data_IF_598904163739
#
_entry.id   IF_598904163739
#
_cell.length_a   1.000
_cell.length_b   1.000
_cell.length_c   1.000
_cell.angle_alpha   90.00
_cell.angle_beta   90.00
_cell.angle_gamma   90.00
#
_symmetry.space_group_name_H-M   'P 1'
#
loop_
_entity.id
_entity.type
_entity.pdbx_description
1 polymer ?
#
# COMPACT_ATOMS: atom_id res chain seq x y z
N UNK A 1 10.04 12.13 0.66
CA UNK A 1 9.50 10.76 0.78
C UNK A 1 8.29 10.38 -0.41
N UNK A 2 7.81 11.55 -0.39
CA UNK A 2 6.30 11.11 -1.20
C UNK A 2 6.38 11.13 -2.41
N UNK A 3 7.71 11.75 -3.35
CA UNK A 3 7.87 11.16 -4.68
C UNK A 3 8.44 8.92 -4.66
N UNK A 4 8.63 9.21 -4.17
CA UNK A 4 8.95 7.54 -4.26
C UNK A 4 8.35 6.37 -3.46
N UNK A 5 7.47 7.16 -2.65
CA UNK A 5 6.23 6.02 -1.99
C UNK A 5 4.91 5.98 -3.34
N UNK A 6 4.81 7.06 -2.97
CA UNK A 6 3.51 7.55 -3.84
C UNK A 6 3.58 7.46 -5.64
N UNK A 7 4.63 8.64 -6.09
CA UNK A 7 4.80 8.70 -7.34
C UNK A 7 5.51 7.85 -8.61
N UNK A 8 6.18 7.22 -7.76
CA UNK A 8 7.51 6.47 -8.97
C UNK A 8 6.04 5.24 -9.34
N UNK A 9 6.34 4.99 -10.59
CA UNK A 9 5.52 3.93 -11.72
C UNK A 9 5.63 3.01 -10.60
N UNK A 10 6.35 2.22 -10.12
CA UNK A 10 6.90 1.20 -9.41
C UNK A 10 5.72 0.67 -8.16
N UNK A 11 5.79 1.79 -7.22
CA UNK A 11 4.44 2.16 -6.42
C UNK A 11 3.26 2.50 -6.65
N UNK A 12 3.28 3.20 -7.71
CA UNK A 12 1.75 3.54 -8.33
C UNK A 12 1.12 2.11 -8.82
N UNK A 13 1.75 1.05 -9.43
CA UNK A 13 1.58 -0.27 -9.83
C UNK A 13 1.16 -0.98 -9.22
N UNK A 14 1.73 -0.87 -7.44
CA UNK A 14 1.77 -1.83 -6.22
C UNK A 14 0.74 -1.46 -5.89
N UNK A 15 0.11 0.10 -5.38
CA UNK A 15 -1.02 0.71 -4.74
C UNK A 15 -2.03 0.17 -5.73
N UNK A 16 -2.15 0.67 -7.09
CA UNK A 16 -3.42 -0.14 -7.71
C UNK A 16 -3.62 -1.70 -7.39
N UNK A 17 -2.68 -2.59 -7.79
CA UNK A 17 -3.10 -3.60 -7.87
C UNK A 17 -3.74 -4.50 -5.71
N UNK A 18 -2.86 -3.50 -5.01
CA UNK A 18 -3.21 -4.07 -3.70
C UNK A 18 -4.87 -3.51 -3.98
N UNK A 19 -5.43 -2.17 -3.96
CA UNK A 19 -6.65 -1.67 -4.11
C UNK A 19 -7.42 -2.19 -4.79
N UNK A 20 -7.28 -2.80 -5.81
CA UNK A 20 -7.85 -3.43 -6.73
C UNK A 20 -8.37 -5.02 -6.02
N UNK A 21 -7.32 -5.49 -5.22
CA UNK A 21 -7.46 -6.52 -4.57
C UNK A 21 -8.38 -6.40 -3.76
N UNK A 22 -8.51 -5.63 -2.99
CA UNK A 22 -9.52 -4.99 -1.57
C UNK A 22 -10.81 -4.90 -2.39
N UNK A 23 -10.96 -4.75 -3.88
CA UNK A 23 -12.18 -4.17 -4.07
C UNK A 23 -12.41 -2.99 -3.82
N UNK A 24 -11.43 -1.90 -2.65
CA UNK A 24 -11.83 -0.80 -1.96
C UNK A 24 -12.54 0.77 -3.26
N UNK A 25 -13.50 0.76 -2.48
CA UNK A 25 -14.20 2.30 -3.35
C UNK A 25 -13.17 3.57 -3.29
N UNK A 26 -11.89 3.44 -3.69
CA UNK A 26 -10.77 4.42 -3.42
C UNK A 26 -9.99 4.67 -4.77
N UNK A 27 -9.50 5.44 -5.25
CA UNK A 27 -8.46 6.41 -5.99
C UNK A 27 -6.86 5.42 -5.10
N UNK A 28 -6.24 4.96 -6.33
CA UNK A 28 -4.54 4.23 -5.22
C UNK A 28 -4.00 6.45 -5.59
N UNK A 29 -2.97 6.12 -4.22
CA UNK A 29 -2.53 7.72 -4.45
C UNK A 29 -1.65 7.99 -6.37
N UNK A 30 -1.89 9.04 -6.52
CA UNK A 30 -1.30 9.39 -7.80
C UNK A 30 -0.49 10.82 -7.42
N UNK A 31 -1.32 11.86 -7.24
CA UNK A 31 -0.36 13.53 -7.37
C UNK A 31 -0.52 14.13 -5.94
N UNK A 32 -1.20 13.27 -5.28
CA UNK A 32 -1.10 14.11 -3.60
C UNK A 32 0.03 14.92 -3.41
N UNK A 33 0.02 15.54 -2.38
CA UNK A 33 1.48 16.61 -1.84
C UNK A 33 2.06 15.04 -1.02
N UNK A 34 1.48 14.42 -0.17
CA UNK A 34 1.53 13.73 0.78
C UNK A 34 0.38 12.55 0.83
N UNK A 35 0.66 11.36 1.78
CA UNK A 35 0.46 9.85 1.99
C UNK A 35 -0.94 10.15 2.79
N UNK A 36 -0.71 11.55 3.81
CA UNK A 36 -1.88 12.23 4.60
C UNK A 36 -2.74 12.45 3.61
N UNK A 37 -3.02 13.22 2.72
CA UNK A 37 -3.63 13.96 1.95
C UNK A 37 -4.68 13.19 1.19
N UNK A 38 -3.81 11.93 0.76
CA UNK A 38 -4.65 10.68 -0.08
C UNK A 38 -5.32 9.85 0.77
N UNK A 39 -5.01 10.04 2.34
CA UNK A 39 -5.60 8.80 3.29
C UNK A 39 -7.04 9.95 3.32
N UNK A 40 -6.64 11.13 3.58
CA UNK A 40 -7.90 12.50 3.95
C UNK A 40 -9.14 11.94 3.27
N UNK A 41 -8.41 11.79 1.60
CA UNK A 41 -9.65 12.08 0.24
C UNK A 41 -10.02 10.25 0.24
N UNK A 42 -9.33 9.14 0.68
CA UNK A 42 -9.94 7.95 0.25
C UNK A 42 -10.42 7.41 1.60
N UNK A 43 -10.44 8.15 2.85
CA UNK A 43 -11.33 7.77 4.04
C UNK A 43 -12.58 8.47 3.98
N UNK A 44 -12.90 9.74 3.31
CA UNK A 44 -14.12 10.01 3.02
C UNK A 44 -15.01 9.28 1.88
N UNK A 45 -14.35 8.49 1.11
CA UNK A 45 -15.08 8.09 -0.26
C UNK A 45 -15.13 6.93 -0.07
N UNK A 46 -14.82 6.36 1.35
CA UNK A 46 -14.75 4.86 1.84
C UNK A 46 -15.72 4.48 3.02
N UNK A 47 -16.72 3.50 2.49
CA UNK A 47 -17.58 3.50 3.89
C UNK A 47 -17.28 3.08 4.85
N UNK A 48 -17.61 3.27 6.09
CA UNK A 48 -17.41 3.13 7.60
C UNK A 48 -16.32 1.60 7.86
N UNK A 49 -17.47 0.73 7.22
CA UNK A 49 -17.05 -1.09 7.62
C UNK A 49 -15.72 -1.08 6.84
N UNK A 50 -15.24 -0.27 5.62
CA UNK A 50 -13.79 -0.90 5.55
C UNK A 50 -13.08 0.40 5.82
N UNK A 51 -13.27 1.04 6.61
CA UNK A 51 -12.11 2.04 6.88
C UNK A 51 -10.98 1.19 8.00
N UNK A 52 -11.10 0.68 8.63
CA UNK A 52 -10.66 -0.38 9.53
C UNK A 52 -9.12 -1.04 7.97
N UNK A 53 -10.24 -1.54 7.27
CA UNK A 53 -9.21 -2.15 6.31
C UNK A 53 -8.50 -1.43 5.63
N UNK A 54 -8.80 0.01 5.41
CA UNK A 54 -7.80 0.88 4.74
C UNK A 54 -7.16 1.39 5.85
N UNK A 55 -6.88 1.78 6.78
CA UNK A 55 -6.13 1.93 7.84
C UNK A 55 -5.15 0.90 7.70
N UNK A 56 -5.30 0.11 7.87
CA UNK A 56 -4.38 -1.14 8.05
C UNK A 56 -3.41 -1.05 6.30
N UNK A 57 -3.88 -0.92 5.60
CA UNK A 57 -3.46 -1.20 4.31
C UNK A 57 -2.28 0.41 3.94
N UNK A 58 -2.73 1.91 4.62
CA UNK A 58 -2.22 2.70 4.42
C UNK A 58 -1.14 2.75 5.33
N UNK A 59 -1.02 2.17 6.24
CA UNK A 59 0.58 1.75 6.67
C UNK A 59 0.98 0.65 6.31
N UNK A 60 0.37 -0.74 5.79
CA UNK A 60 1.59 -1.73 5.24
C UNK A 60 1.95 -1.41 4.07
N UNK A 61 1.21 -0.89 2.83
CA UNK A 61 1.55 -0.77 1.76
C UNK A 61 2.62 0.08 1.95
N UNK A 62 3.17 1.45 2.31
CA UNK A 62 3.93 2.62 2.28
C UNK A 62 5.82 1.48 3.34
N UNK A 63 5.11 0.66 4.04
CA UNK A 63 6.13 0.02 4.64
C UNK A 63 6.21 -0.81 3.97
N UNK A 64 6.13 -1.82 3.04
CA UNK A 64 6.33 -2.57 2.25
C UNK A 64 7.13 -2.44 1.08
N UNK A 65 7.01 -0.90 0.59
CA UNK A 65 7.42 -0.46 -0.52
C UNK A 65 8.96 -0.11 -0.18
N UNK A 66 9.03 0.43 1.24
CA UNK A 66 10.01 1.39 1.54
C UNK A 66 11.14 -0.05 1.99
N UNK A 67 10.64 -1.18 2.53
CA UNK A 67 11.03 -2.28 2.59
C UNK A 67 11.94 -2.86 1.47
N UNK A 68 11.14 -3.39 0.82
CA UNK A 68 11.81 -4.04 -0.55
C UNK A 68 12.45 -2.49 -1.21
N UNK A 69 12.86 -1.17 -1.48
CA UNK A 69 13.40 -0.09 -2.18
C UNK A 69 15.26 -0.35 -1.35
N UNK A 70 14.93 -0.65 0.01
CA UNK A 70 16.21 -0.84 0.90
C UNK A 70 16.94 -2.26 1.05
N UNK A 71 15.88 -3.55 0.83
CA UNK A 71 16.50 -4.46 -0.16
C UNK A 71 16.97 -4.05 -1.29
N UNK A 72 16.94 -3.30 -2.54
CA UNK A 72 17.29 -3.11 -3.76
C UNK A 72 18.82 -2.41 -3.87
N UNK A 73 18.42 -1.77 -2.50
CA UNK A 73 20.05 -0.82 -2.48
C UNK A 73 20.78 -1.35 -1.89
N UNK A 74 20.13 -2.02 -0.73
CA UNK A 74 22.00 -2.63 0.10
C UNK A 74 21.85 -4.07 0.22
N UNK A 75 21.02 -4.96 -0.57
CA UNK A 75 21.37 -5.94 -0.77
C UNK A 75 21.42 -6.73 -2.34
N UNK A 76 20.86 -5.81 -2.99
CA UNK A 76 21.26 -6.12 -4.36
C UNK A 76 19.70 -7.05 -4.96
N UNK A 77 18.54 -6.59 -4.41
CA UNK A 77 17.59 -7.59 -4.67
C UNK A 77 17.28 -6.47 -6.30
N UNK A 78 16.63 -7.70 -7.10
CA UNK A 78 15.84 -6.72 -8.24
C UNK A 78 14.50 -6.53 -7.83
N UNK A 79 14.28 -5.46 -8.40
CA UNK A 79 12.67 -4.57 -7.87
C UNK A 79 11.68 -5.45 -8.90
N UNK A 80 10.50 -6.17 -8.27
CA UNK A 80 9.74 -6.77 -8.94
C UNK A 80 8.33 -6.24 -7.82
N UNK A 81 7.68 -5.91 -8.95
CA UNK A 81 6.13 -5.08 -8.07
C UNK A 81 5.27 -6.24 -7.79
N UNK A 82 5.13 -7.52 -8.96
CA UNK A 82 4.29 -8.80 -8.75
C UNK A 82 5.03 -9.36 -7.12
N UNK A 83 6.14 -9.79 -7.16
CA UNK A 83 6.50 -10.26 -6.10
C UNK A 83 6.61 -9.32 -4.41
N UNK A 84 6.38 -7.70 -4.65
CA UNK A 84 5.67 -6.83 -3.64
C UNK A 84 4.93 -7.38 -3.45
N UNK A 85 3.73 -7.04 -4.65
CA UNK A 85 2.29 -7.14 -4.38
C UNK A 85 1.98 -8.93 -3.46
N UNK A 86 2.87 -9.83 -3.95
CA UNK A 86 2.29 -11.37 -3.43
C UNK A 86 2.90 -11.46 -2.16
N UNK A 87 3.66 -10.50 -1.22
CA UNK A 87 4.16 -10.65 0.27
C UNK A 87 3.26 -9.42 0.85
N UNK A 88 2.99 -8.05 0.49
CA UNK A 88 1.83 -7.39 1.01
C UNK A 88 0.52 -8.26 1.27
N UNK A 89 -0.15 -8.74 0.29
CA UNK A 89 -1.52 -9.49 0.70
C UNK A 89 -1.05 -10.90 1.82
N UNK A 90 0.13 -11.79 1.11
CA UNK A 90 0.25 -12.78 2.72
C UNK A 90 0.68 -11.64 4.07
N UNK A 91 1.02 -10.12 4.30
CA UNK A 91 1.39 -9.64 5.46
C UNK A 91 0.21 -8.99 5.77
N UNK A 92 -0.81 -8.98 4.82
CA UNK A 92 -1.99 -8.30 5.08
C UNK A 92 -3.49 -9.12 5.76
N UNK A 93 -3.13 -10.67 5.55
CA UNK A 93 -3.79 -11.95 5.92
C UNK A 93 -3.22 -12.18 7.52
N UNK A 94 -2.00 -12.22 7.59
CA UNK A 94 -1.27 -11.84 9.29
C UNK A 94 -1.71 -11.04 10.02
N UNK A 95 -1.64 -10.09 9.04
CA UNK A 95 -2.48 -8.80 10.55
C UNK A 95 -4.10 -9.32 10.33
N UNK A 96 -4.63 -9.26 9.65
CA UNK A 96 -6.38 -9.54 9.79
C UNK A 96 -6.77 -11.06 10.23
N UNK A 97 -5.48 -12.06 10.56
CA UNK A 97 -5.95 -12.81 11.20
C UNK A 97 -5.31 -12.62 13.13
N UNK A 98 -4.07 -11.88 13.06
CA UNK A 98 -3.96 -11.05 14.81
C UNK A 98 -4.61 -10.50 14.97
N UNK A 99 -6.04 -9.82 14.44
CA UNK A 99 -6.79 -8.93 14.60
C UNK A 99 -8.16 -9.58 15.30
N UNK A 100 -8.46 -10.75 14.35
CA UNK A 100 -9.19 -11.70 14.67
C UNK A 100 -9.42 -12.74 16.05
N UNK A 101 -8.12 -12.87 16.42
CA UNK A 101 -7.59 -13.58 17.92
C UNK A 101 -7.98 -12.51 18.93
#
# INVERSE_FOLDING_TARGET
MDHLLLRCPFSRQVWHDIIAWLSMPCTPPSYEPSLLDWWHTARQGTPQSMRKGLASMALLTPRMIWKNRNSCVFEGALPSAQDLVVKIKEEASLWAKARAA
#
